data_IF_536139618828
#
_entry.id   IF_536139618828
#
_cell.length_a   1.000
_cell.length_b   1.000
_cell.length_c   1.000
_cell.angle_alpha   90.00
_cell.angle_beta   90.00
_cell.angle_gamma   90.00
#
_symmetry.space_group_name_H-M   'P 1'
#
loop_
_entity.id
_entity.type
_entity.pdbx_description
1 polymer ?
#
# COMPACT_ATOMS: atom_id res chain seq x y z
N UNK A 1 -15.99 -5.33 -2.18
CA UNK A 1 -15.44 -4.95 -3.44
C UNK A 1 -14.94 -4.21 -3.27
N UNK A 2 -13.25 -3.61 -3.80
CA UNK A 2 -12.70 -2.94 -3.83
C UNK A 2 -13.44 -1.54 -5.09
N UNK A 3 -13.30 -0.15 -4.85
CA UNK A 3 -13.67 0.86 -5.66
C UNK A 3 -13.20 0.53 -7.50
N UNK A 4 -13.66 -0.05 -8.62
CA UNK A 4 -13.37 -0.21 -9.76
C UNK A 4 -12.81 0.95 -10.70
N UNK A 5 -12.62 2.11 -10.21
CA UNK A 5 -11.77 3.39 -10.13
C UNK A 5 -10.25 2.93 -10.06
N UNK A 6 -10.54 2.50 -8.83
CA UNK A 6 -9.23 2.35 -8.33
C UNK A 6 -8.36 0.79 -8.65
N UNK A 7 -9.40 -0.29 -9.08
CA UNK A 7 -8.66 -1.38 -9.29
C UNK A 7 -8.77 -1.58 -10.90
N UNK A 8 -8.52 -0.59 -11.59
CA UNK A 8 -8.68 -0.68 -13.20
C UNK A 8 -9.41 -1.84 -14.14
N UNK A 9 -10.69 -2.36 -13.35
CA UNK A 9 -11.20 -3.14 -14.21
C UNK A 9 -10.72 -4.97 -13.97
N UNK A 10 -9.69 -5.12 -13.07
CA UNK A 10 -9.65 -6.28 -12.30
C UNK A 10 -11.13 -7.24 -11.96
N UNK A 11 -10.76 -8.32 -12.13
CA UNK A 11 -12.04 -9.27 -11.67
C UNK A 11 -11.20 -10.24 -10.84
N UNK A 12 -12.06 -10.29 -9.42
CA UNK A 12 -11.75 -11.08 -8.42
C UNK A 12 -12.66 -12.51 -8.26
N UNK A 13 -11.89 -13.99 -7.73
CA UNK A 13 -13.03 -14.48 -7.74
C UNK A 13 -13.17 -14.98 -5.93
N UNK A 14 -13.94 -16.50 -5.76
CA UNK A 14 -14.80 -15.98 -4.49
C UNK A 14 -13.35 -16.10 -2.72
N UNK A 15 -12.36 -16.81 -3.50
CA UNK A 15 -11.25 -16.18 -2.68
C UNK A 15 -10.61 -15.05 -2.51
N UNK A 16 -10.87 -13.93 -3.37
CA UNK A 16 -10.40 -12.92 -3.63
C UNK A 16 -9.19 -12.42 -4.49
N UNK A 17 -8.93 -13.50 -5.17
CA UNK A 17 -7.33 -13.45 -5.89
C UNK A 17 -8.10 -13.03 -7.56
N UNK A 18 -7.12 -12.59 -8.16
CA UNK A 18 -7.20 -11.82 -9.70
C UNK A 18 -7.91 -13.64 -10.52
N UNK A 19 -9.12 -13.20 -10.72
CA UNK A 19 -9.95 -14.23 -11.80
C UNK A 19 -9.23 -13.73 -12.96
N UNK A 20 -8.46 -14.93 -13.59
CA UNK A 20 -8.00 -14.43 -15.13
C UNK A 20 -8.74 -14.53 -16.03
N UNK A 21 -9.92 -15.66 -15.94
CA UNK A 21 -10.62 -15.47 -16.99
C UNK A 21 -12.00 -14.55 -17.11
N UNK A 22 -12.07 -13.81 -16.06
CA UNK A 22 -12.57 -12.43 -16.21
C UNK A 22 -11.70 -11.01 -16.45
N UNK A 23 -10.52 -11.38 -16.24
CA UNK A 23 -9.68 -10.50 -16.62
C UNK A 23 -9.50 -9.51 -17.99
N UNK A 24 -9.43 -8.46 -18.26
CA UNK A 24 -10.15 -7.71 -19.13
C UNK A 24 -8.48 -7.81 -20.13
N UNK A 25 -8.02 -8.61 -19.70
CA UNK A 25 -6.84 -8.73 -20.65
C UNK A 25 -6.44 -10.24 -20.85
N UNK A 26 -7.59 -10.84 -20.73
CA UNK A 26 -8.11 -12.13 -21.02
C UNK A 26 -8.59 -12.24 -22.72
N UNK A 27 -8.29 -13.24 -23.43
CA UNK A 27 -8.71 -13.17 -24.96
C UNK A 27 -9.62 -14.32 -24.83
N UNK A 28 -10.88 -14.49 -25.16
CA UNK A 28 -10.80 -16.21 -25.10
C UNK A 28 -11.35 -16.47 -26.27
N UNK A 29 -10.09 -16.55 -27.26
CA UNK A 29 -9.59 -17.43 -28.30
C UNK A 29 -8.41 -17.92 -27.99
N UNK A 30 -8.03 -18.01 -26.99
CA UNK A 30 -6.83 -18.72 -26.56
C UNK A 30 -7.11 -20.49 -26.52
N UNK A 31 -5.87 -20.84 -27.20
CA UNK A 31 -6.42 -22.65 -27.13
C UNK A 31 -6.35 -23.05 -25.60
N UNK A 32 -6.95 -23.54 -25.30
CA UNK A 32 -7.09 -24.60 -24.03
C UNK A 32 -5.93 -24.77 -22.84
N UNK A 33 -4.60 -24.43 -23.57
CA UNK A 33 -3.35 -24.79 -22.60
C UNK A 33 -3.02 -22.94 -22.16
N UNK A 34 -3.83 -22.35 -21.58
CA UNK A 34 -3.57 -20.90 -20.83
C UNK A 34 -2.51 -21.54 -19.47
N UNK A 35 -1.65 -21.34 -19.91
CA UNK A 35 -0.45 -21.35 -18.31
C UNK A 35 -0.42 -19.51 -18.04
N UNK A 36 -0.05 -19.75 -16.98
CA UNK A 36 0.11 -18.53 -16.12
C UNK A 36 1.05 -17.67 -16.38
N UNK A 37 2.38 -18.52 -17.06
CA UNK A 37 3.24 -18.08 -17.83
C UNK A 37 2.86 -16.42 -18.72
N UNK A 38 2.00 -17.49 -19.74
CA UNK A 38 1.87 -16.72 -21.07
C UNK A 38 0.69 -15.59 -20.55
N UNK A 39 -0.46 -15.80 -19.62
CA UNK A 39 -0.87 -14.49 -19.06
C UNK A 39 -0.39 -13.13 -18.30
N UNK A 40 1.24 -13.70 -17.84
CA UNK A 40 1.55 -12.77 -16.86
C UNK A 40 2.30 -11.96 -18.45
N UNK A 41 3.23 -12.84 -19.08
CA UNK A 41 4.03 -12.46 -20.07
C UNK A 41 3.03 -10.94 -20.81
N UNK A 42 1.63 -11.40 -21.39
CA UNK A 42 0.79 -10.97 -21.84
C UNK A 42 0.56 -9.16 -21.06
N UNK A 43 0.04 -9.41 -19.74
CA UNK A 43 0.01 -8.53 -18.83
C UNK A 43 0.64 -7.36 -19.10
N UNK A 44 2.29 -7.63 -18.82
CA UNK A 44 3.56 -6.99 -18.27
C UNK A 44 3.57 -6.47 -20.18
N UNK A 45 3.59 -6.92 -21.30
CA UNK A 45 3.54 -6.27 -22.18
C UNK A 45 2.25 -5.15 -22.72
N UNK A 46 0.96 -5.29 -22.41
CA UNK A 46 0.29 -4.85 -22.52
C UNK A 46 0.52 -3.08 -21.55
N UNK A 47 1.01 -3.58 -20.38
CA UNK A 47 1.14 -2.71 -19.29
C UNK A 47 2.16 -1.70 -19.40
N UNK A 48 3.09 -2.33 -20.54
CA UNK A 48 4.05 -1.71 -21.21
C UNK A 48 3.55 -0.58 -22.14
N UNK A 49 3.01 -1.23 -22.82
CA UNK A 49 2.55 -0.29 -23.84
C UNK A 49 1.78 0.62 -23.39
N UNK A 50 0.71 0.36 -22.69
CA UNK A 50 0.04 1.46 -21.58
C UNK A 50 0.80 2.55 -21.12
N UNK A 51 1.89 2.21 -20.22
CA UNK A 51 2.49 2.81 -19.75
C UNK A 51 3.47 4.12 -20.51
N UNK A 52 3.93 3.14 -21.65
CA UNK A 52 4.42 4.27 -22.83
C UNK A 52 3.82 5.44 -22.96
N UNK A 53 2.41 4.71 -23.52
CA UNK A 53 1.26 5.92 -24.23
C UNK A 53 0.69 7.03 -23.18
N UNK A 54 0.82 7.10 -21.80
CA UNK A 54 0.10 7.29 -21.39
C UNK A 54 1.37 8.15 -20.42
N UNK A 55 2.79 8.10 -20.46
CA UNK A 55 3.78 8.77 -20.17
C UNK A 55 4.09 10.07 -20.74
N UNK A 56 3.94 11.15 -19.97
CA UNK A 56 4.11 12.40 -20.13
C UNK A 56 5.93 12.46 -21.16
N UNK A 57 4.90 13.15 -22.29
CA UNK A 57 5.81 13.29 -23.41
C UNK A 57 6.78 15.27 -22.87
N UNK A 58 6.80 15.55 -21.76
CA UNK A 58 7.04 16.60 -21.78
C UNK A 58 8.04 16.19 -21.09
N UNK A 59 9.39 16.56 -21.03
CA UNK A 59 10.62 16.38 -20.56
C UNK A 59 10.38 17.04 -18.94
N UNK A 60 10.97 16.64 -18.00
CA UNK A 60 10.71 16.23 -16.03
C UNK A 60 11.71 17.57 -16.23
N UNK A 61 10.74 18.69 -15.74
CA UNK A 61 11.53 20.00 -15.14
C UNK A 61 11.44 19.23 -13.66
N UNK A 62 12.40 19.33 -12.77
CA UNK A 62 12.81 19.25 -11.44
C UNK A 62 12.69 20.78 -10.98
N UNK A 63 11.28 21.04 -11.03
CA UNK A 63 10.88 21.75 -9.96
C UNK A 63 12.22 21.93 -8.70
N UNK A 64 12.91 22.99 -8.57
CA UNK A 64 14.00 22.96 -7.20
C UNK A 64 13.49 22.40 -6.14
N UNK A 65 14.61 22.32 -4.97
CA UNK A 65 14.07 21.67 -3.83
C UNK A 65 12.50 22.21 -3.11
N UNK A 66 11.84 21.55 -3.22
CA UNK A 66 10.44 22.04 -2.11
C UNK A 66 11.13 23.07 -0.92
N UNK A 67 10.52 24.11 -0.12
CA UNK A 67 10.90 25.15 0.72
C UNK A 67 10.94 24.07 1.82
N UNK A 68 11.95 24.30 2.86
CA UNK A 68 11.99 23.31 3.94
C UNK A 68 10.49 23.19 4.82
N UNK A 69 10.01 22.28 4.87
CA UNK A 69 9.16 22.33 5.89
C UNK A 69 9.40 22.44 7.39
N UNK A 70 8.30 23.16 7.62
CA UNK A 70 8.54 23.48 8.99
C UNK A 70 8.55 22.66 10.31
N UNK A 71 9.80 22.89 11.22
CA UNK A 71 10.09 22.40 11.89
C UNK A 71 8.97 21.62 13.13
N UNK A 72 8.73 20.43 12.91
CA UNK A 72 7.29 20.25 13.99
C UNK A 72 7.96 20.93 15.51
N UNK A 73 6.94 20.86 15.97
CA UNK A 73 6.95 21.44 16.84
C UNK A 73 7.34 20.68 18.00
N UNK A 74 8.44 20.18 18.97
CA UNK A 74 8.85 19.42 19.72
C UNK A 74 7.49 19.68 20.69
N UNK A 75 7.18 18.74 21.09
CA UNK A 75 6.29 18.51 22.33
C UNK A 75 7.03 18.44 23.15
N UNK A 76 6.39 19.03 24.53
CA UNK A 76 6.84 19.33 26.21
C UNK A 76 7.24 17.97 26.20
N UNK A 77 8.59 18.05 26.40
CA UNK A 77 9.29 16.99 27.32
C UNK A 77 8.36 16.49 28.70
N UNK A 78 8.18 14.86 28.78
CA UNK A 78 7.47 14.07 29.27
C UNK A 78 7.63 14.87 31.06
N UNK A 79 7.30 15.57 31.59
CA UNK A 79 8.12 15.63 32.98
C UNK A 79 8.32 14.62 33.84
N UNK A 80 9.47 14.48 34.49
CA UNK A 80 10.06 13.28 35.09
C UNK A 80 9.00 12.75 36.00
N UNK A 81 8.19 13.70 36.61
CA UNK A 81 7.56 13.54 37.82
C UNK A 81 6.51 12.53 37.15
N UNK A 82 5.98 12.85 36.44
CA UNK A 82 4.72 11.82 35.64
C UNK A 82 5.48 10.31 36.18
N UNK A 83 6.40 9.81 35.11
CA UNK A 83 7.23 8.74 35.32
C UNK A 83 7.43 8.35 36.79
N UNK A 84 8.15 9.27 37.88
CA UNK A 84 7.79 8.90 39.02
C UNK A 84 6.45 8.16 40.17
N UNK A 85 5.74 8.58 39.53
CA UNK A 85 4.30 8.88 39.91
C UNK A 85 3.64 7.27 39.39
N UNK A 86 4.10 6.99 37.95
CA UNK A 86 3.28 5.76 37.80
C UNK A 86 4.00 4.44 38.28
N UNK A 87 5.56 4.64 38.68
CA UNK A 87 6.16 3.71 39.02
C UNK A 87 5.92 3.11 40.31
N UNK A 88 5.54 4.19 41.29
CA UNK A 88 5.29 4.06 43.01
C UNK A 88 4.19 3.63 43.01
N UNK A 89 2.83 3.93 42.06
CA UNK A 89 1.57 3.61 42.30
C UNK A 89 1.70 1.68 41.51
N UNK A 90 2.25 1.54 40.84
CA UNK A 90 2.56 0.09 40.42
C UNK A 90 3.20 -0.58 41.08
N UNK A 91 4.46 -0.08 41.70
CA UNK A 91 4.91 -1.08 42.91
C UNK A 91 4.31 -1.43 44.19
N UNK A 92 3.11 -0.08 44.52
CA UNK A 92 2.58 -0.32 45.73
C UNK A 92 1.35 -0.99 45.44
N UNK A 93 0.85 -1.13 43.82
CA UNK A 93 -0.52 -1.88 43.48
C UNK A 93 0.12 -3.45 43.64
N UNK A 94 1.20 -4.18 43.12
CA UNK A 94 1.91 -5.09 43.01
C UNK A 94 2.37 -5.72 44.38
N UNK A 95 2.85 -5.06 45.38
CA UNK A 95 3.09 -5.20 46.81
C UNK A 95 2.00 -5.45 47.67
N UNK A 96 0.76 -4.80 47.36
CA UNK A 96 -1.07 -5.49 47.60
C UNK A 96 -0.93 -6.88 47.29
N UNK A 97 -0.75 -6.81 46.22
CA UNK A 97 -0.85 -8.32 45.50
C UNK A 97 -0.19 -9.47 45.58
N UNK A 98 0.83 -8.95 46.59
CA UNK A 98 2.18 -10.31 46.93
C UNK A 98 1.86 -10.50 48.47
N UNK A 99 0.70 -9.98 48.95
CA UNK A 99 0.48 -10.17 50.59
C UNK A 99 -0.74 -10.75 50.69
#
# INVERSE_FOLDING_TARGET
MADPEIDHGFAYNEQGEIDIFLSPFYESDWEYDITVERYINRIVYCLAGTIELQRPRTPWILLGRPPASPTPASSPATSPLGITCVIVASLSMLAILLR
#
